data_IF_135814936249
#
_entry.id   IF_135814936249
#
_cell.length_a   1.000
_cell.length_b   1.000
_cell.length_c   1.000
_cell.angle_alpha   90.00
_cell.angle_beta   90.00
_cell.angle_gamma   90.00
#
_symmetry.space_group_name_H-M   'P 1'
#
loop_
_entity.id
_entity.type
_entity.pdbx_description
1 polymer ?
#
# COMPACT_ATOMS: atom_id res chain seq x y z
N UNK A 1 9.06 17.91 -5.19
CA UNK A 1 8.82 16.65 -6.36
C UNK A 1 10.22 15.48 -6.33
N UNK A 2 11.12 16.32 -6.08
CA UNK A 2 11.81 14.86 -5.98
C UNK A 2 12.03 13.62 -5.33
N UNK A 3 12.01 14.20 -3.49
CA UNK A 3 11.60 13.05 -2.53
C UNK A 3 10.25 12.35 -2.62
N UNK A 4 8.96 12.26 -3.09
CA UNK A 4 8.28 11.09 -3.82
C UNK A 4 8.84 10.36 -4.75
N UNK A 5 9.41 10.88 -5.73
CA UNK A 5 9.79 9.79 -7.09
C UNK A 5 10.97 8.28 -6.44
N UNK A 6 11.70 9.31 -5.37
CA UNK A 6 12.35 8.62 -4.67
C UNK A 6 11.59 7.59 -3.52
N UNK A 7 11.00 7.86 -3.09
CA UNK A 7 10.09 6.76 -1.77
C UNK A 7 9.56 5.68 -2.76
N UNK A 8 8.80 6.44 -4.03
CA UNK A 8 8.06 5.11 -4.78
C UNK A 8 9.35 4.51 -5.62
N UNK A 9 10.23 4.73 -6.23
CA UNK A 9 10.94 3.99 -6.55
C UNK A 9 11.99 2.74 -5.59
N UNK A 10 12.04 3.18 -4.15
CA UNK A 10 12.63 2.22 -3.13
C UNK A 10 11.35 1.61 -2.66
N UNK A 11 10.34 1.63 -2.81
CA UNK A 11 8.88 0.92 -2.51
C UNK A 11 8.98 -0.07 -3.55
N UNK A 12 9.40 0.13 -4.73
CA UNK A 12 8.94 -1.20 -5.76
C UNK A 12 10.22 -1.75 -5.13
N UNK A 13 11.70 -1.96 -5.69
CA UNK A 13 12.43 -2.23 -5.26
C UNK A 13 12.87 -3.00 -3.78
N UNK A 14 11.87 -2.84 -2.69
CA UNK A 14 11.68 -3.37 -1.47
C UNK A 14 10.68 -4.73 -1.75
N UNK A 15 9.46 -3.91 -2.67
CA UNK A 15 8.40 -4.94 -3.08
C UNK A 15 9.07 -6.39 -4.00
N UNK A 16 9.93 -6.18 -4.44
CA UNK A 16 10.89 -7.03 -5.55
C UNK A 16 11.41 -7.94 -4.65
N UNK A 17 12.38 -7.14 -3.82
CA UNK A 17 12.65 -8.13 -2.35
C UNK A 17 11.64 -8.75 -1.90
N UNK A 18 11.31 -8.10 -0.98
CA UNK A 18 10.11 -8.98 -0.22
C UNK A 18 9.21 -10.46 -0.91
N UNK A 19 8.81 -10.43 -2.18
CA UNK A 19 8.69 -11.51 -3.34
C UNK A 19 9.71 -12.70 -3.10
N UNK A 20 11.06 -12.34 -3.33
CA UNK A 20 11.77 -13.17 -3.07
C UNK A 20 12.35 -13.93 -2.14
N UNK A 21 12.43 -13.16 -1.07
CA UNK A 21 12.82 -13.33 0.54
C UNK A 21 11.96 -13.88 0.94
N UNK A 22 10.72 -14.08 0.97
CA UNK A 22 9.09 -14.37 1.60
C UNK A 22 7.96 -13.92 0.87
N UNK A 23 7.87 -14.85 -0.17
CA UNK A 23 6.93 -15.02 -1.04
C UNK A 23 5.61 -15.71 -0.83
N UNK A 24 5.38 -16.43 0.68
CA UNK A 24 4.42 -16.63 1.34
C UNK A 24 3.63 -15.31 1.87
N UNK A 25 4.04 -14.49 2.52
CA UNK A 25 3.80 -13.53 3.04
C UNK A 25 3.70 -12.54 2.30
N UNK A 26 4.65 -12.11 0.63
CA UNK A 26 4.07 -11.18 0.05
C UNK A 26 2.83 -11.53 -0.37
N UNK A 27 2.33 -13.11 -0.93
CA UNK A 27 1.00 -13.44 -1.43
C UNK A 27 0.08 -13.35 -0.32
N UNK A 28 -0.01 -13.86 0.42
CA UNK A 28 -0.83 -13.13 2.05
C UNK A 28 -1.25 -11.98 2.12
N UNK A 29 -0.06 -10.82 1.94
CA UNK A 29 -0.62 -9.68 2.14
C UNK A 29 -1.17 -9.21 0.92
N UNK A 30 -0.91 -9.32 0.07
CA UNK A 30 -1.49 -9.06 -1.32
C UNK A 30 -3.09 -9.81 -1.02
N UNK A 31 -2.91 -11.00 -1.19
CA UNK A 31 -5.25 -11.41 -1.07
C UNK A 31 -5.32 -10.35 -0.31
N UNK A 32 -5.48 -9.72 0.91
CA UNK A 32 -5.80 -9.29 2.00
C UNK A 32 -5.88 -7.94 1.28
N UNK A 33 -4.96 -7.17 0.61
CA UNK A 33 -5.43 -6.08 0.10
C UNK A 33 -6.34 -5.96 -1.27
N UNK A 34 -6.14 -7.25 -1.93
CA UNK A 34 -7.34 -6.77 -2.89
C UNK A 34 -8.63 -7.17 -2.60
N UNK A 35 -8.87 -7.95 -1.24
CA UNK A 35 -9.66 -8.46 -0.46
C UNK A 35 -10.60 -7.20 0.29
N UNK A 36 -9.40 -6.50 1.13
CA UNK A 36 -9.98 -4.87 1.35
C UNK A 36 -10.42 -4.01 0.62
N UNK A 37 -10.05 -3.29 -0.38
CA UNK A 37 -9.97 -3.08 -1.67
C UNK A 37 -11.24 -3.31 -2.64
N UNK A 38 -12.31 -4.62 -2.42
CA UNK A 38 -13.31 -5.01 -3.12
C UNK A 38 -14.00 -3.83 -2.95
N UNK A 39 -15.47 -3.68 -3.55
CA UNK A 39 -16.05 -2.74 -3.73
C UNK A 39 -17.00 -3.56 -2.85
N UNK A 40 -17.71 -3.27 -1.88
CA UNK A 40 -18.88 -4.15 -0.93
C UNK A 40 -20.17 -3.04 -0.41
N UNK A 41 -20.41 -3.14 0.84
CA UNK A 41 -21.18 -1.76 1.65
C UNK A 41 -20.45 -0.83 1.49
N UNK A 42 -19.13 -0.36 0.93
CA UNK A 42 -18.43 0.62 0.96
C UNK A 42 -17.96 0.84 -0.68
N UNK A 43 -17.98 1.63 -1.46
CA UNK A 43 -17.33 2.07 -2.50
C UNK A 43 -15.59 1.87 -2.67
N UNK A 44 -14.89 1.43 -3.71
CA UNK A 44 -13.88 1.58 -3.47
C UNK A 44 -12.94 3.25 -2.98
N UNK A 45 -13.74 4.81 -3.57
CA UNK A 45 -13.20 5.51 -3.29
C UNK A 45 -13.59 6.18 -1.70
N UNK A 46 -14.46 5.42 -1.17
CA UNK A 46 -14.68 5.79 0.44
C UNK A 46 -13.83 4.93 0.94
N UNK A 47 -13.14 4.00 0.72
CA UNK A 47 -11.96 3.14 1.32
C UNK A 47 -10.68 3.71 1.07
N UNK A 48 -10.66 4.25 -0.14
CA UNK A 48 -9.21 4.93 -0.36
C UNK A 48 -8.84 6.29 0.80
N UNK A 49 -10.14 6.89 1.03
CA UNK A 49 -10.10 7.83 1.73
C UNK A 49 -9.79 7.86 3.04
N UNK A 50 -10.07 6.51 3.42
CA UNK A 50 -10.14 6.34 5.07
C UNK A 50 -8.67 5.71 5.07
N UNK A 51 -7.86 5.09 3.88
CA UNK A 51 -6.56 4.88 3.65
C UNK A 51 -5.44 6.23 4.02
N UNK A 52 -5.81 7.16 3.42
CA UNK A 52 -5.56 8.49 3.00
C UNK A 52 -5.60 9.26 4.66
N UNK A 53 -6.54 8.88 5.45
CA UNK A 53 -6.77 9.70 6.79
C UNK A 53 -5.87 8.53 7.61
N UNK A 54 -6.13 7.29 7.68
CA UNK A 54 -4.92 6.48 8.48
C UNK A 54 -3.12 7.12 7.80
N UNK A 55 -2.93 7.11 6.73
CA UNK A 55 -1.90 7.25 6.65
C UNK A 55 -1.00 8.97 7.09
N UNK A 56 -2.29 9.87 7.22
CA UNK A 56 -2.09 10.93 8.19
C UNK A 56 -1.80 10.97 9.70
N UNK A 57 -2.69 9.96 9.83
CA UNK A 57 -3.00 9.59 11.62
C UNK A 57 -1.87 8.42 11.63
N UNK A 58 -0.98 8.03 11.01
CA UNK A 58 -0.04 7.57 12.07
C UNK A 58 1.50 7.54 11.01
N UNK A 59 1.19 8.88 10.60
CA UNK A 59 2.43 9.55 9.40
C UNK A 59 3.58 8.66 8.73
N UNK A 60 2.38 8.02 8.24
CA UNK A 60 3.14 7.04 7.38
C UNK A 60 3.58 8.11 6.06
N UNK A 61 4.76 9.20 5.15
CA UNK A 61 5.08 9.55 4.49
C UNK A 61 4.74 8.44 3.12
N UNK A 62 5.61 7.16 3.02
CA UNK A 62 5.26 6.43 2.06
C UNK A 62 4.35 5.62 1.72
N UNK A 63 2.82 5.63 3.20
CA UNK A 63 1.77 5.16 2.78
C UNK A 63 0.72 6.70 2.18
N UNK A 64 1.64 7.67 2.18
CA UNK A 64 0.81 8.92 1.47
C UNK A 64 1.18 9.54 -0.06
N UNK A 65 2.59 8.91 -0.04
CA UNK A 65 3.03 8.93 -1.52
C UNK A 65 2.42 8.04 -2.79
#
# INVERSE_FOLDING_TARGET
>A
MGAVKEILEKRVANRARLEQEAPNLYAGFNDLMKAYYKPSALERKHKELCAVAASVATRCIPCLA
#
